data_IF_530806939970
#
_entry.id   IF_530806939970
#
_cell.length_a   1.000
_cell.length_b   1.000
_cell.length_c   1.000
_cell.angle_alpha   90.00
_cell.angle_beta   90.00
_cell.angle_gamma   90.00
#
_symmetry.space_group_name_H-M   'P 1'
#
loop_
_entity.id
_entity.type
_entity.pdbx_description
1 polymer ?
#
# COMPACT_ATOMS: atom_id res chain seq x y z
N UNK A 1 13.35 -3.16 10.31
CA UNK A 1 13.17 -2.95 8.45
C UNK A 1 12.88 -1.73 8.14
N UNK A 2 13.86 -1.27 7.45
CA UNK A 2 13.83 0.27 6.43
C UNK A 2 12.62 0.68 5.85
N UNK A 3 11.96 1.59 6.61
CA UNK A 3 10.70 2.70 5.83
C UNK A 3 11.47 3.91 5.69
N UNK A 4 12.73 4.06 5.77
CA UNK A 4 13.08 5.40 5.66
C UNK A 4 12.88 6.68 6.77
N UNK A 5 12.29 6.20 7.72
CA UNK A 5 11.77 7.06 8.79
C UNK A 5 10.05 7.43 8.52
N UNK A 6 9.46 7.06 7.55
CA UNK A 6 8.18 7.51 7.23
C UNK A 6 7.04 6.51 8.25
N UNK A 7 7.79 5.23 8.65
CA UNK A 7 7.12 4.50 9.73
C UNK A 7 7.88 4.43 10.57
N UNK A 8 7.65 5.07 11.87
CA UNK A 8 8.22 4.66 13.38
C UNK A 8 7.60 3.48 14.15
N UNK A 9 8.54 2.66 14.06
CA UNK A 9 8.34 1.34 15.28
C UNK A 9 7.64 0.22 14.82
N UNK A 10 7.44 0.22 13.40
CA UNK A 10 6.86 -0.79 13.00
C UNK A 10 7.69 -2.20 13.03
N UNK A 11 7.02 -3.00 13.50
CA UNK A 11 7.97 -4.50 13.59
C UNK A 11 7.39 -5.53 12.59
N UNK A 12 5.81 -5.62 12.59
CA UNK A 12 5.40 -6.41 11.54
C UNK A 12 4.67 -6.01 10.00
N UNK A 13 4.93 -6.70 9.17
CA UNK A 13 4.97 -6.19 7.69
C UNK A 13 3.85 -7.40 7.33
N UNK A 14 3.21 -6.43 6.55
CA UNK A 14 2.48 -7.72 5.03
C UNK A 14 3.24 -7.35 4.02
N UNK A 15 4.11 -8.66 3.86
CA UNK A 15 4.71 -8.41 2.30
C UNK A 15 4.16 -9.61 1.35
N UNK A 16 3.98 -9.38 -0.10
CA UNK A 16 3.57 -10.28 -1.18
C UNK A 16 4.79 -10.26 -1.87
N UNK A 17 5.16 -10.82 -2.99
CA UNK A 17 5.55 -11.60 -4.68
C UNK A 17 4.34 -11.74 -5.03
N UNK A 18 4.48 -11.20 -6.47
CA UNK A 18 3.84 -12.04 -7.42
C UNK A 18 4.53 -12.47 -8.63
N UNK A 19 4.02 -13.75 -9.15
CA UNK A 19 4.89 -13.63 -10.44
C UNK A 19 4.58 -12.26 -11.59
N UNK A 20 5.64 -12.13 -12.40
CA UNK A 20 5.05 -10.89 -13.42
C UNK A 20 4.45 -11.27 -14.61
N UNK A 21 3.38 -11.50 -14.96
CA UNK A 21 2.35 -11.98 -15.83
C UNK A 21 0.95 -10.82 -16.40
N UNK A 22 -0.06 -11.19 -16.91
CA UNK A 22 -0.86 -10.17 -17.65
C UNK A 22 -1.89 -10.29 -16.10
N UNK A 23 -2.20 -9.01 -16.08
CA UNK A 23 -3.37 -9.02 -14.79
C UNK A 23 -2.93 -8.72 -12.97
N UNK A 24 -1.32 -9.34 -13.46
CA UNK A 24 -0.81 -9.53 -11.77
C UNK A 24 -0.88 -8.34 -10.41
N UNK A 25 -0.65 -7.06 -11.33
CA UNK A 25 -0.69 -6.14 -10.10
C UNK A 25 -2.09 -5.87 -9.89
N UNK A 26 -3.40 -6.08 -10.76
CA UNK A 26 -4.72 -5.84 -10.22
C UNK A 26 -5.21 -6.83 -9.31
N UNK A 27 -4.29 -8.14 -9.78
CA UNK A 27 -5.13 -9.47 -8.32
C UNK A 27 -4.08 -9.15 -7.12
N UNK A 28 -2.83 -8.68 -7.08
CA UNK A 28 -2.13 -8.53 -6.09
C UNK A 28 -2.81 -7.06 -5.49
N UNK A 29 -3.00 -6.25 -5.76
CA UNK A 29 -3.76 -5.13 -5.18
C UNK A 29 -5.12 -5.55 -4.77
N UNK A 30 -5.67 -6.53 -5.65
CA UNK A 30 -7.39 -7.14 -5.16
C UNK A 30 -7.04 -7.85 -3.60
N UNK A 31 -6.06 -8.22 -3.58
CA UNK A 31 -5.74 -9.49 -2.37
C UNK A 31 -5.36 -8.74 -1.33
N UNK A 32 -4.26 -7.76 -1.67
CA UNK A 32 -3.73 -7.33 -0.53
C UNK A 32 -4.96 -6.23 0.06
N UNK A 33 -5.45 -5.30 -0.58
CA UNK A 33 -6.45 -4.67 0.13
C UNK A 33 -7.58 -5.68 0.98
N UNK A 34 -7.58 -6.97 0.30
CA UNK A 34 -8.76 -7.72 1.17
C UNK A 34 -7.86 -7.84 2.45
N UNK A 35 -6.61 -8.03 2.70
CA UNK A 35 -6.62 -8.02 3.45
C UNK A 35 -5.64 -6.90 4.53
N UNK A 36 -6.03 -5.89 3.81
CA UNK A 36 -6.19 -4.52 4.48
C UNK A 36 -7.48 -4.49 5.68
N UNK A 37 -8.28 -4.79 4.78
CA UNK A 37 -9.71 -3.98 5.60
C UNK A 37 -10.06 -5.39 6.45
N UNK A 38 -9.31 -6.55 6.32
CA UNK A 38 -9.52 -7.70 7.55
C UNK A 38 -8.51 -7.27 8.68
N UNK A 39 -7.63 -6.56 8.63
CA UNK A 39 -6.51 -6.08 9.22
C UNK A 39 -7.44 -4.77 10.11
N UNK A 40 -8.27 -3.88 9.60
CA UNK A 40 -9.03 -2.85 10.06
C UNK A 40 -10.01 -3.57 10.85
N UNK A 41 -10.72 -4.06 10.22
CA UNK A 41 -11.67 -5.25 10.94
C UNK A 41 -11.46 -5.74 12.26
N UNK A 42 -10.29 -5.91 12.79
CA UNK A 42 -9.65 -6.27 13.83
C UNK A 42 -9.03 -5.15 14.86
N UNK A 43 -9.08 -3.90 13.94
CA UNK A 43 -8.83 -2.86 14.76
C UNK A 43 -7.82 -2.53 15.02
N UNK A 44 -6.88 -3.24 13.95
CA UNK A 44 -5.67 -2.87 13.54
C UNK A 44 -5.42 -1.50 12.41
N UNK A 45 -4.08 -1.21 12.42
CA UNK A 45 -3.70 -0.07 11.74
C UNK A 45 -2.86 -0.04 10.66
N UNK A 46 -2.99 0.02 9.52
CA UNK A 46 -1.64 -0.20 8.19
C UNK A 46 -1.81 0.93 7.17
N UNK A 47 -0.82 1.30 6.15
CA UNK A 47 -0.31 1.76 5.47
C UNK A 47 0.17 1.27 4.33
N UNK A 48 -0.17 1.26 2.94
CA UNK A 48 0.34 1.15 1.13
C UNK A 48 1.73 2.23 1.36
N UNK A 49 2.70 1.09 1.07
CA UNK A 49 4.10 1.92 0.86
C UNK A 49 4.49 1.30 -0.74
N UNK A 50 4.20 1.85 -1.74
CA UNK A 50 4.71 1.53 -2.84
C UNK A 50 6.42 1.80 -3.04
N UNK A 51 6.93 2.92 -2.12
CA UNK A 51 8.02 3.44 -3.03
C UNK A 51 9.09 4.00 -1.56
N UNK A 52 8.42 4.06 -0.29
CA UNK A 52 9.35 4.24 0.84
C UNK A 52 9.51 3.23 1.72
N UNK A 53 10.28 2.40 1.15
CA UNK A 53 10.87 1.02 1.67
C UNK A 53 12.05 0.65 1.18
N UNK A 54 12.36 -0.33 1.64
CA UNK A 54 13.97 -0.45 1.35
C UNK A 54 14.23 -1.82 0.56
N UNK A 55 13.47 -2.13 -0.47
CA UNK A 55 12.89 -3.14 -1.77
C UNK A 55 14.14 -4.36 -1.62
N UNK A 56 15.40 -3.69 -1.52
CA UNK A 56 15.92 -5.08 -1.19
C UNK A 56 16.26 -6.18 0.14
N UNK A 57 15.76 -5.75 1.74
CA UNK A 57 15.69 -6.39 2.83
C UNK A 57 14.28 -6.95 2.58
N UNK A 58 13.70 -6.20 1.95
CA UNK A 58 12.40 -7.00 1.64
C UNK A 58 11.97 -8.29 1.04
N UNK A 59 12.90 -8.12 0.08
CA UNK A 59 13.23 -9.17 -1.21
C UNK A 59 13.78 -10.08 -0.45
N UNK A 60 14.98 -9.90 0.18
CA UNK A 60 15.83 -10.81 0.84
C UNK A 60 15.22 -11.56 2.09
N UNK A 61 14.32 -10.72 2.70
CA UNK A 61 13.71 -10.89 4.11
C UNK A 61 12.62 -11.96 3.67
N UNK A 62 11.78 -12.28 2.34
CA UNK A 62 10.93 -13.19 1.97
C UNK A 62 11.42 -14.25 0.89
N UNK A 63 12.67 -14.11 0.47
CA UNK A 63 13.18 -15.28 -0.41
C UNK A 63 12.69 -14.41 -1.85
N UNK A 64 12.81 -13.39 -2.20
CA UNK A 64 12.26 -12.83 -3.33
C UNK A 64 13.10 -13.88 -4.80
N UNK A 65 11.89 -14.51 -5.34
CA UNK A 65 12.89 -15.01 -6.57
C UNK A 65 12.66 -14.33 -7.71
N UNK A 66 13.89 -14.84 -8.90
CA UNK A 66 13.84 -14.95 -9.97
C UNK A 66 13.18 -13.78 -10.87
N UNK A 67 12.55 -12.66 -11.03
CA UNK A 67 11.58 -12.71 -12.06
C UNK A 67 10.27 -12.04 -11.56
N UNK A 68 10.00 -12.56 -10.08
CA UNK A 68 9.13 -11.68 -9.35
C UNK A 68 9.09 -10.69 -9.05
N UNK A 69 8.00 -9.46 -8.81
CA UNK A 69 7.63 -8.50 -8.65
C UNK A 69 7.61 -8.25 -6.98
N UNK A 70 7.98 -7.18 -6.07
CA UNK A 70 7.05 -7.33 -5.14
C UNK A 70 6.56 -5.76 -5.29
N UNK A 71 5.75 -5.42 -4.97
CA UNK A 71 4.68 -4.12 -5.42
C UNK A 71 5.45 -3.37 -4.60
N UNK A 72 4.80 -3.50 -3.25
CA UNK A 72 4.52 -3.12 -1.87
C UNK A 72 4.37 -3.78 -0.55
N UNK A 73 4.41 -2.65 0.23
CA UNK A 73 4.65 -3.20 1.90
C UNK A 73 3.88 -2.42 2.36
N UNK A 74 3.16 -3.26 3.55
CA UNK A 74 1.87 -2.52 4.58
C UNK A 74 2.77 -2.27 5.88
N UNK A 75 3.21 -1.97 6.52
CA UNK A 75 3.27 -2.14 8.07
C UNK A 75 1.69 -2.36 8.69
N UNK A 76 1.76 -3.25 9.67
CA UNK A 76 0.55 -3.56 10.62
C UNK A 76 1.04 -3.25 12.22
N UNK A 77 0.04 -3.07 12.53
CA UNK A 77 0.21 -2.61 14.50
C UNK A 77 -1.00 -2.12 14.61
N UNK A 78 -1.10 -1.44 15.97
CA UNK A 78 -1.97 -0.86 16.37
C UNK A 78 -1.79 0.38 16.21
N UNK A 79 -3.11 0.86 15.78
CA UNK A 79 -2.75 2.87 15.14
C UNK A 79 -2.15 3.53 16.86
N UNK A 80 -1.32 4.47 16.69
CA UNK A 80 -0.60 5.60 17.71
C UNK A 80 -2.01 5.91 17.83
N UNK A 81 -2.41 6.87 19.17
CA UNK A 81 -3.60 7.71 19.69
C UNK A 81 -3.35 8.90 19.17
N UNK A 82 -2.12 8.94 18.82
CA UNK A 82 -1.76 10.88 17.77
C UNK A 82 -0.85 9.98 16.63
N UNK A 83 -1.66 11.19 15.80
CA UNK A 83 -0.78 10.87 14.44
C UNK A 83 0.56 11.84 14.80
N UNK A 84 1.69 11.53 14.14
CA UNK A 84 2.79 12.39 13.89
C UNK A 84 2.72 13.99 13.61
N UNK A 85 3.45 14.41 13.79
CA UNK A 85 3.56 15.49 12.62
C UNK A 85 3.85 15.63 11.17
N UNK A 86 4.90 14.30 11.06
CA UNK A 86 5.74 14.02 9.90
C UNK A 86 4.15 13.56 8.94
N UNK A 87 3.70 12.30 10.16
CA UNK A 87 1.77 11.75 8.99
C UNK A 87 0.83 12.96 8.74
N UNK A 88 1.10 14.28 9.73
CA UNK A 88 -0.28 15.09 9.29
C UNK A 88 0.53 15.65 8.25
N UNK A 89 1.90 16.12 7.48
CA UNK A 89 2.36 16.79 6.39
C UNK A 89 2.24 15.64 5.12
N UNK A 90 2.51 14.53 5.76
CA UNK A 90 3.02 13.51 4.59
C UNK A 90 1.15 14.10 3.93
N UNK A 91 0.04 13.37 5.05
CA UNK A 91 -1.23 13.61 4.58
C UNK A 91 -1.78 14.52 4.21
N UNK A 92 -1.70 15.88 4.39
CA UNK A 92 -1.59 16.75 3.93
C UNK A 92 -1.03 17.22 2.38
N UNK A 93 0.04 17.00 2.13
CA UNK A 93 1.08 16.90 0.89
C UNK A 93 0.43 16.25 -0.15
N UNK A 94 -0.15 15.33 0.22
CA UNK A 94 -1.07 13.73 -0.50
C UNK A 94 -2.27 13.65 -0.40
N UNK A 95 -2.62 14.90 -0.06
CA UNK A 95 -4.71 15.29 -0.11
C UNK A 95 -5.14 13.95 0.48
N UNK A 96 -5.18 13.41 1.38
CA UNK A 96 -5.06 11.87 1.76
C UNK A 96 -6.58 12.09 2.12
N UNK A 97 -7.25 13.07 2.61
CA UNK A 97 -8.90 13.49 3.04
C UNK A 97 -9.46 13.87 2.28
N UNK A 98 -9.31 14.35 0.69
CA UNK A 98 -9.43 14.80 -0.59
C UNK A 98 -10.13 13.15 -1.36
N UNK A 99 -11.08 13.21 -1.86
CA UNK A 99 -11.88 12.38 -3.08
C UNK A 99 -12.12 12.51 -4.38
N UNK A 100 -11.28 12.09 -5.30
CA UNK A 100 -11.86 12.85 -6.63
C UNK A 100 -13.29 12.08 -6.75
N UNK A 101 -14.44 13.08 -7.82
CA UNK A 101 -15.23 12.44 -8.07
C UNK A 101 -15.16 10.88 -9.21
N UNK A 102 -16.51 10.08 -9.23
CA UNK A 102 -16.32 9.12 -9.76
C UNK A 102 -16.08 9.16 -10.98
N UNK A 103 -16.42 9.94 -11.75
CA UNK A 103 -16.27 9.90 -13.71
C UNK A 103 -14.31 10.87 -13.45
N UNK A 104 -13.62 10.76 -12.68
CA UNK A 104 -12.51 11.13 -12.73
C UNK A 104 -11.19 9.83 -12.66
N UNK A 105 -12.12 8.64 -12.24
CA UNK A 105 -11.43 7.56 -11.60
C UNK A 105 -11.88 6.62 -12.88
N UNK A 106 -13.07 6.29 -13.10
CA UNK A 106 -13.59 5.21 -13.46
C UNK A 106 -14.19 5.51 -14.64
N UNK A 107 -13.71 4.58 -16.35
CA UNK A 107 -13.70 4.83 -17.17
C UNK A 107 -14.39 3.71 -18.28
N UNK A 108 -15.27 3.85 -19.12
CA UNK A 108 -15.75 2.60 -19.29
C UNK A 108 -14.73 2.31 -21.02
N UNK A 109 -14.32 1.35 -21.35
CA UNK A 109 -13.38 1.29 -22.16
C UNK A 109 -11.88 1.84 -22.68
N UNK A 110 -12.14 3.48 -22.47
CA UNK A 110 -11.25 4.26 -22.70
C UNK A 110 -11.31 5.76 -22.07
N UNK A 111 -10.05 6.42 -22.15
CA UNK A 111 -10.29 7.75 -20.75
C UNK A 111 -11.08 8.96 -21.09
N UNK A 112 -11.49 8.81 -22.55
CA UNK A 112 -12.69 9.29 -23.00
C UNK A 112 -14.49 9.21 -22.64
N UNK A 113 -14.61 8.12 -22.03
CA UNK A 113 -15.66 7.76 -21.69
C UNK A 113 -15.51 7.29 -20.44
N UNK A 114 -15.96 8.67 -19.29
CA UNK A 114 -16.34 8.37 -17.46
C UNK A 114 -17.53 7.61 -17.53
N UNK A 115 -17.34 6.73 -16.36
CA UNK A 115 -18.38 6.22 -15.87
C UNK A 115 -19.33 7.38 -14.85
N UNK A 116 -20.66 7.34 -15.09
CA UNK A 116 -21.58 8.17 -14.17
C UNK A 116 -22.23 7.10 -13.22
#
# INVERSE_FOLDING_TARGET
MGTYGVIKNAQIFLVGSIQNCHLALEDYGYCKEKLILQATKLGLGTCWLGGTFQLSRFAQAIGLQEGDLLPTVSPVGYPARQKSITEKIMRWGAGSDNRKPWSDIFFAGNFSQPLT
#
